data_IF_776484473143
#
_entry.id   IF_776484473143
#
_cell.length_a   1.000
_cell.length_b   1.000
_cell.length_c   1.000
_cell.angle_alpha   90.00
_cell.angle_beta   90.00
_cell.angle_gamma   90.00
#
_symmetry.space_group_name_H-M   'P 1'
#
loop_
_entity.id
_entity.type
_entity.pdbx_description
1 polymer ?
#
# COMPACT_ATOMS: atom_id res chain seq x y z
N UNK A 1 45.73 -9.00 -2.40
CA UNK A 1 44.39 -8.87 -3.63
C UNK A 1 45.18 -8.49 -4.46
N UNK A 2 44.58 -9.64 -5.53
CA UNK A 2 46.16 -9.72 -6.51
C UNK A 2 45.71 -8.15 -7.81
N UNK A 3 46.33 -7.95 -8.51
CA UNK A 3 46.43 -6.74 -8.88
C UNK A 3 44.98 -6.82 -10.40
N UNK A 4 44.95 -7.95 -10.70
CA UNK A 4 43.74 -8.22 -12.04
C UNK A 4 42.70 -7.85 -11.37
N UNK A 5 42.33 -8.13 -9.80
CA UNK A 5 41.37 -7.64 -9.18
C UNK A 5 40.67 -6.09 -8.68
N UNK A 6 41.92 -5.19 -8.27
CA UNK A 6 41.84 -4.18 -7.93
C UNK A 6 41.30 -3.24 -9.80
N UNK A 7 41.97 -4.13 -10.79
CA UNK A 7 41.77 -3.52 -11.27
C UNK A 7 39.49 -3.58 -12.29
N UNK A 8 39.18 -4.33 -11.52
CA UNK A 8 37.51 -4.79 -11.64
C UNK A 8 36.91 -4.14 -10.53
N UNK A 9 37.60 -3.87 -9.88
CA UNK A 9 36.51 -3.19 -8.11
C UNK A 9 36.93 -1.45 -8.02
N UNK A 10 37.76 -1.16 -8.51
CA UNK A 10 38.76 0.33 -7.97
C UNK A 10 38.33 1.15 -8.45
N UNK A 11 37.33 0.51 -10.14
CA UNK A 11 36.87 1.74 -11.15
C UNK A 11 35.30 2.57 -11.09
N UNK A 12 34.65 1.70 -10.17
CA UNK A 12 33.27 1.72 -10.17
C UNK A 12 32.53 1.50 -11.70
N UNK A 13 33.13 0.54 -11.82
CA UNK A 13 33.08 0.61 -13.40
C UNK A 13 32.37 -1.07 -13.79
N UNK A 14 32.36 -2.08 -13.26
CA UNK A 14 31.31 -3.20 -12.90
C UNK A 14 30.22 -2.98 -11.52
N UNK A 15 29.16 -2.90 -12.52
CA UNK A 15 27.69 -3.39 -11.68
C UNK A 15 27.86 -4.62 -11.55
N UNK A 16 27.14 -5.32 -10.41
CA UNK A 16 26.84 -6.63 -10.33
C UNK A 16 26.53 -7.53 -11.79
N UNK A 17 25.78 -6.50 -12.50
CA UNK A 17 25.14 -6.66 -14.10
C UNK A 17 26.30 -7.56 -15.07
N UNK A 18 27.33 -6.76 -15.12
CA UNK A 18 28.58 -6.96 -15.45
C UNK A 18 29.50 -8.01 -15.37
N UNK A 19 29.45 -8.33 -14.13
CA UNK A 19 30.08 -9.53 -13.25
C UNK A 19 29.36 -10.94 -13.67
N UNK A 20 27.65 -10.45 -13.75
CA UNK A 20 27.16 -11.59 -14.08
C UNK A 20 26.98 -12.02 -15.68
N UNK A 21 27.66 -10.92 -16.07
CA UNK A 21 27.50 -11.24 -18.13
C UNK A 21 28.92 -11.69 -17.86
N UNK A 22 30.14 -11.45 -17.32
CA UNK A 22 31.24 -12.09 -17.73
C UNK A 22 31.72 -13.67 -17.36
N UNK A 23 30.50 -14.19 -16.23
CA UNK A 23 30.66 -15.47 -15.63
C UNK A 23 29.69 -16.48 -16.71
N UNK A 24 28.41 -15.66 -16.63
CA UNK A 24 27.46 -16.51 -17.58
C UNK A 24 27.79 -16.59 -18.92
N UNK A 25 27.96 -15.50 -19.35
CA UNK A 25 28.43 -15.41 -20.92
C UNK A 25 29.31 -16.71 -21.82
N UNK A 26 30.19 -16.83 -21.10
CA UNK A 26 31.43 -17.69 -21.44
C UNK A 26 30.51 -19.20 -21.06
N UNK A 27 29.68 -19.69 -19.92
CA UNK A 27 29.11 -20.58 -20.15
C UNK A 27 28.12 -21.01 -20.66
N UNK A 28 27.22 -20.13 -21.39
CA UNK A 28 26.16 -20.11 -22.27
C UNK A 28 26.96 -20.65 -23.76
N UNK A 29 28.29 -20.04 -23.99
CA UNK A 29 28.92 -20.69 -25.33
C UNK A 29 29.79 -22.09 -25.13
N UNK A 30 29.64 -22.88 -23.77
CA UNK A 30 30.22 -24.07 -23.17
C UNK A 30 32.26 -23.53 -23.19
N UNK A 31 32.31 -22.27 -22.67
CA UNK A 31 33.42 -21.73 -22.37
C UNK A 31 33.64 -21.75 -20.98
N UNK A 32 34.66 -21.85 -20.88
CA UNK A 32 35.45 -21.44 -19.05
C UNK A 32 35.12 -19.84 -18.77
N UNK A 33 35.11 -19.84 -17.95
CA UNK A 33 34.88 -18.17 -17.30
C UNK A 33 36.38 -17.51 -16.89
N UNK A 34 36.50 -16.25 -16.71
CA UNK A 34 37.95 -15.43 -16.32
C UNK A 34 38.06 -16.69 -14.94
N UNK A 35 39.24 -17.38 -14.79
CA UNK A 35 39.71 -17.94 -13.75
C UNK A 35 40.05 -16.86 -12.43
N UNK A 36 40.43 -15.83 -12.84
CA UNK A 36 40.67 -14.47 -11.61
C UNK A 36 39.56 -14.06 -11.08
N UNK A 37 38.32 -14.32 -12.05
CA UNK A 37 37.01 -13.85 -11.55
C UNK A 37 36.31 -14.78 -10.88
N UNK A 38 36.70 -16.26 -11.60
CA UNK A 38 35.94 -17.00 -10.53
C UNK A 38 36.43 -17.30 -9.48
N UNK A 39 37.80 -17.49 -8.98
CA UNK A 39 38.59 -17.24 -7.63
C UNK A 39 38.13 -16.10 -7.18
N UNK A 40 38.04 -15.06 -7.42
CA UNK A 40 38.17 -13.78 -6.50
C UNK A 40 36.33 -14.20 -5.64
N UNK A 41 35.60 -14.54 -6.54
CA UNK A 41 34.30 -14.55 -6.86
C UNK A 41 34.16 -15.82 -5.54
N UNK A 42 34.81 -16.66 -5.29
CA UNK A 42 35.15 -18.09 -4.89
C UNK A 42 33.67 -19.26 -4.88
N UNK A 43 33.87 -19.05 -6.31
CA UNK A 43 32.42 -19.84 -6.94
C UNK A 43 32.82 -21.22 -8.20
N UNK A 44 34.31 -21.42 -7.68
CA UNK A 44 34.74 -22.51 -8.16
C UNK A 44 33.76 -23.90 -8.82
N UNK A 45 33.95 -24.19 -7.28
CA UNK A 45 32.20 -25.29 -7.75
C UNK A 45 31.12 -25.28 -8.32
N UNK A 46 30.37 -24.33 -8.32
CA UNK A 46 29.44 -23.62 -8.72
C UNK A 46 29.53 -23.53 -10.43
N UNK A 47 30.64 -23.15 -11.03
CA UNK A 47 31.01 -22.41 -12.65
C UNK A 47 31.01 -24.56 -13.28
N UNK A 48 31.33 -25.10 -12.40
CA UNK A 48 30.56 -26.66 -13.11
C UNK A 48 29.31 -27.33 -12.86
N UNK A 49 28.63 -26.71 -11.74
CA UNK A 49 26.93 -26.92 -11.69
C UNK A 49 26.24 -26.22 -12.61
N UNK A 50 26.45 -24.70 -13.04
CA UNK A 50 26.10 -23.82 -13.74
C UNK A 50 26.28 -24.37 -15.31
N UNK A 51 27.05 -25.15 -15.51
CA UNK A 51 27.77 -25.59 -16.83
C UNK A 51 26.81 -27.04 -17.22
N UNK A 52 26.36 -27.51 -16.25
CA UNK A 52 26.04 -28.84 -16.06
C UNK A 52 24.24 -28.46 -16.49
N UNK A 53 23.80 -27.35 -15.20
CA UNK A 53 22.46 -26.86 -15.43
C UNK A 53 22.01 -26.22 -17.02
N UNK A 54 22.73 -25.36 -17.56
CA UNK A 54 22.96 -24.62 -19.11
C UNK A 54 22.46 -25.66 -19.83
N UNK A 55 22.89 -27.10 -19.66
CA UNK A 55 23.29 -28.01 -20.99
C UNK A 55 21.88 -28.96 -20.70
N UNK A 56 21.73 -28.83 -19.72
CA UNK A 56 20.21 -29.34 -18.79
C UNK A 56 19.31 -28.76 -19.12
N UNK A 57 19.23 -27.60 -19.43
CA UNK A 57 17.77 -26.74 -19.81
C UNK A 57 17.92 -26.31 -20.79
N UNK A 58 18.92 -26.76 -21.70
CA UNK A 58 18.67 -26.14 -23.29
C UNK A 58 17.78 -26.95 -24.23
N UNK A 59 16.96 -26.46 -24.62
CA UNK A 59 16.16 -27.45 -25.99
C UNK A 59 16.68 -27.07 -27.51
N UNK A 60 16.77 -27.92 -27.70
CA UNK A 60 16.60 -28.02 -29.10
C UNK A 60 16.47 -27.16 -30.35
N UNK A 61 15.57 -26.12 -30.16
CA UNK A 61 14.91 -24.96 -30.68
C UNK A 61 15.34 -23.56 -30.22
N UNK A 62 16.11 -23.59 -28.89
CA UNK A 62 16.34 -22.12 -28.53
C UNK A 62 17.51 -21.65 -29.19
N UNK A 63 17.69 -21.79 -30.26
CA UNK A 63 18.91 -21.61 -31.13
C UNK A 63 18.68 -21.02 -32.12
N UNK A 64 16.87 -21.41 -32.97
CA UNK A 64 16.37 -20.66 -34.17
C UNK A 64 15.51 -19.89 -33.94
N UNK A 65 14.49 -20.57 -32.58
CA UNK A 65 13.71 -19.31 -31.88
C UNK A 65 13.63 -17.61 -31.39
N UNK A 66 14.33 -17.37 -31.86
CA UNK A 66 14.99 -15.76 -31.55
C UNK A 66 14.66 -15.25 -29.99
N UNK A 67 15.12 -16.47 -29.26
CA UNK A 67 14.90 -16.16 -27.51
C UNK A 67 16.42 -15.37 -26.89
N UNK A 68 15.81 -15.26 -25.72
CA UNK A 68 17.35 -14.67 -25.23
C UNK A 68 18.35 -15.42 -24.87
N UNK A 69 19.58 -15.22 -24.86
CA UNK A 69 20.59 -15.95 -24.62
C UNK A 69 20.74 -17.24 -23.20
N UNK A 70 20.22 -16.56 -22.26
CA UNK A 70 20.45 -17.26 -20.88
C UNK A 70 18.88 -17.86 -20.75
N UNK A 71 18.50 -18.23 -21.75
CA UNK A 71 17.10 -18.77 -21.56
C UNK A 71 17.04 -20.33 -20.76
N UNK A 72 18.15 -21.37 -20.92
CA UNK A 72 18.35 -22.35 -20.07
C UNK A 72 18.23 -21.95 -18.91
N UNK A 73 19.52 -21.10 -18.03
CA UNK A 73 19.53 -20.51 -17.45
C UNK A 73 17.69 -19.69 -16.33
N UNK A 74 17.31 -19.08 -17.42
CA UNK A 74 15.92 -18.85 -16.75
C UNK A 74 14.93 -19.76 -16.52
N UNK A 75 14.56 -20.74 -16.92
CA UNK A 75 14.20 -21.81 -17.04
C UNK A 75 14.26 -22.65 -15.51
N UNK A 76 15.69 -22.73 -15.42
CA UNK A 76 16.46 -23.27 -14.15
C UNK A 76 15.87 -22.60 -13.45
N UNK A 77 16.08 -21.50 -13.07
CA UNK A 77 15.55 -20.37 -12.40
C UNK A 77 14.06 -20.28 -11.55
N UNK A 78 13.42 -20.57 -12.61
CA UNK A 78 12.13 -20.57 -13.07
C UNK A 78 12.09 -21.62 -11.81
N UNK A 79 12.46 -22.69 -11.94
CA UNK A 79 11.80 -24.57 -11.08
C UNK A 79 12.54 -24.18 -9.80
N UNK A 80 13.08 -23.04 -9.54
CA UNK A 80 13.53 -23.14 -8.08
C UNK A 80 13.02 -22.11 -7.23
N UNK A 81 12.85 -21.15 -7.99
CA UNK A 81 12.10 -19.70 -7.64
C UNK A 81 10.91 -19.34 -8.13
N UNK A 82 9.66 -19.93 -7.42
CA UNK A 82 8.19 -19.52 -7.90
C UNK A 82 7.94 -17.99 -8.42
N UNK A 83 8.91 -16.98 -7.56
CA UNK A 83 8.30 -15.83 -7.95
C UNK A 83 9.16 -14.96 -8.99
N UNK A 84 10.31 -16.06 -9.84
CA UNK A 84 10.86 -15.60 -11.10
C UNK A 84 10.03 -15.59 -11.74
N UNK A 85 9.62 -14.57 -13.16
CA UNK A 85 9.17 -14.54 -14.30
C UNK A 85 10.11 -14.02 -15.30
N UNK A 86 9.47 -14.55 -16.27
CA UNK A 86 10.70 -13.50 -17.52
C UNK A 86 9.22 -13.16 -18.51
N UNK A 87 9.68 -11.81 -19.75
CA UNK A 87 9.16 -11.57 -20.89
C UNK A 87 9.75 -10.55 -21.49
N UNK A 88 9.52 -10.90 -22.91
CA UNK A 88 9.91 -10.31 -23.54
C UNK A 88 9.05 -8.68 -24.52
N UNK A 89 9.36 -7.75 -24.36
CA UNK A 89 8.48 -6.22 -24.32
C UNK A 89 9.47 -6.26 -26.20
N UNK A 90 8.59 -5.63 -27.13
CA UNK A 90 8.85 -4.60 -28.16
C UNK A 90 8.54 -3.68 -28.14
N UNK A 91 9.30 -3.05 -27.76
CA UNK A 91 8.64 -0.98 -28.07
C UNK A 91 9.91 -0.38 -29.16
N UNK A 92 9.11 0.04 -30.66
CA UNK A 92 10.08 0.98 -31.37
C UNK A 92 10.98 -0.58 -32.05
N UNK A 93 10.08 -1.08 -32.23
CA UNK A 93 11.03 -2.42 -33.13
C UNK A 93 12.27 -2.73 -32.33
N UNK A 94 12.40 -2.44 -31.38
CA UNK A 94 13.33 -3.11 -29.73
C UNK A 94 13.20 -4.07 -29.34
N UNK A 95 13.44 -4.78 -28.84
CA UNK A 95 13.34 -6.34 -28.12
C UNK A 95 13.66 -6.29 -26.62
N UNK A 96 13.38 -6.12 -25.54
CA UNK A 96 13.52 -5.88 -24.54
C UNK A 96 13.32 -6.94 -23.66
N UNK A 97 14.38 -7.57 -22.54
CA UNK A 97 14.16 -8.55 -21.86
C UNK A 97 13.84 -8.27 -20.36
N UNK A 98 12.40 -8.55 -20.03
CA UNK A 98 12.22 -7.97 -18.71
C UNK A 98 12.53 -9.08 -17.53
N UNK A 99 12.86 -9.02 -16.88
CA UNK A 99 12.82 -9.98 -15.52
C UNK A 99 12.24 -9.18 -14.00
N UNK A 100 11.35 -10.33 -13.79
CA UNK A 100 10.88 -10.45 -12.46
C UNK A 100 11.63 -10.78 -11.74
N UNK A 101 12.40 -10.77 -10.54
CA UNK A 101 12.93 -11.51 -9.63
C UNK A 101 12.57 -11.27 -8.14
N UNK A 102 12.70 -12.27 -7.39
CA UNK A 102 12.41 -12.55 -6.01
C UNK A 102 13.31 -11.44 -5.34
N UNK A 103 13.27 -10.56 -4.07
CA UNK A 103 14.57 -10.35 -3.23
C UNK A 103 15.32 -11.62 -2.47
N UNK A 104 16.12 -11.59 -2.47
CA UNK A 104 17.08 -12.49 -1.71
C UNK A 104 18.08 -11.51 -0.89
N UNK A 105 18.27 -12.06 0.58
CA UNK A 105 18.70 -10.87 1.49
C UNK A 105 18.61 -9.41 1.36
N UNK A 106 17.63 -8.88 1.67
CA UNK A 106 16.97 -7.60 1.45
C UNK A 106 17.54 -7.11 -0.23
N UNK A 107 18.11 -7.59 -0.77
CA UNK A 107 18.51 -7.14 -2.28
C UNK A 107 17.87 -7.56 -3.36
N UNK A 108 17.65 -6.40 -4.56
CA UNK A 108 17.20 -7.44 -5.76
C UNK A 108 18.70 -8.17 -6.78
N UNK A 109 18.65 -9.49 -6.50
CA UNK A 109 19.47 -9.88 -6.97
C UNK A 109 20.20 -10.05 -8.59
N UNK A 110 21.35 -10.03 -8.57
CA UNK A 110 22.14 -10.26 -10.11
C UNK A 110 21.22 -11.55 -10.46
N UNK A 111 21.81 -11.75 -11.90
CA UNK A 111 20.61 -13.43 -12.43
C UNK A 111 22.34 -14.27 -11.60
N UNK A 112 23.55 -14.12 -12.06
CA UNK A 112 24.13 -14.82 -11.20
C UNK A 112 24.01 -15.06 -9.77
N UNK A 113 23.67 -14.17 -9.25
CA UNK A 113 23.30 -14.61 -7.56
C UNK A 113 22.04 -15.60 -7.51
N UNK A 114 21.59 -15.46 -8.07
CA UNK A 114 19.98 -16.31 -8.36
C UNK A 114 20.36 -17.77 -8.53
N UNK A 115 20.95 -17.53 -9.73
CA UNK A 115 21.43 -18.71 -10.03
C UNK A 115 22.61 -19.80 -8.98
N UNK A 116 23.55 -18.89 -8.30
CA UNK A 116 24.50 -19.37 -7.16
C UNK A 116 23.19 -19.65 -6.13
N UNK A 117 22.31 -19.26 -5.80
CA UNK A 117 21.65 -19.31 -4.87
C UNK A 117 20.71 -20.95 -5.33
N UNK A 118 20.22 -20.88 -6.73
CA UNK A 118 19.47 -22.34 -6.99
C UNK A 118 20.49 -23.61 -6.88
N UNK A 119 21.61 -23.56 -7.42
CA UNK A 119 22.56 -24.34 -7.74
C UNK A 119 22.92 -24.82 -6.51
N UNK A 120 22.87 -24.20 -5.39
CA UNK A 120 23.01 -24.81 -3.95
C UNK A 120 22.07 -24.69 -3.00
N UNK A 121 20.80 -24.96 -3.72
CA UNK A 121 19.29 -25.48 -3.02
C UNK A 121 19.14 -23.82 -1.50
N UNK A 122 19.77 -22.35 -2.05
CA UNK A 122 19.63 -22.25 -1.26
C UNK A 122 18.22 -21.48 -2.21
N UNK A 123 17.27 -21.52 -1.75
CA UNK A 123 15.97 -20.79 -2.38
C UNK A 123 15.34 -19.25 -1.57
N UNK A 124 15.87 -19.40 0.00
CA UNK A 124 14.98 -18.54 0.74
C UNK A 124 14.97 -17.26 -0.16
N UNK A 125 13.59 -16.76 -0.47
CA UNK A 125 13.56 -15.25 -0.78
C UNK A 125 12.75 -14.25 0.55
N UNK A 126 12.94 -13.07 0.12
CA UNK A 126 12.64 -12.07 1.29
C UNK A 126 11.72 -11.01 0.76
N UNK A 127 10.51 -11.06 1.19
CA UNK A 127 8.94 -10.54 0.78
C UNK A 127 9.47 -8.96 0.60
N UNK A 128 9.11 -8.56 -1.05
CA UNK A 128 8.94 -7.21 -1.30
C UNK A 128 8.82 -6.11 -0.15
N UNK A 129 7.76 -6.33 0.56
CA UNK A 129 7.17 -5.45 1.42
C UNK A 129 8.16 -5.24 2.79
N UNK A 130 9.11 -6.09 3.28
CA UNK A 130 10.18 -5.98 4.05
C UNK A 130 11.39 -5.66 3.55
N UNK A 131 11.78 -6.17 2.18
CA UNK A 131 12.99 -4.93 1.44
C UNK A 131 12.31 -3.41 1.80
N UNK A 132 11.30 -2.56 1.06
CA UNK A 132 10.49 -1.92 1.03
C UNK A 132 10.42 -0.97 2.45
N UNK A 133 9.98 -1.88 2.96
CA UNK A 133 10.09 -0.92 4.59
C UNK A 133 10.78 -1.99 6.05
N UNK A 134 11.61 -1.82 5.71
CA UNK A 134 12.54 -2.40 6.83
C UNK A 134 12.01 -2.43 8.61
N UNK A 135 10.70 -1.63 8.76
CA UNK A 135 9.70 -2.32 9.82
C UNK A 135 9.45 -3.00 10.09
N UNK A 136 9.11 -3.39 8.74
CA UNK A 136 8.16 -5.19 8.79
C UNK A 136 9.42 -6.39 8.97
N UNK A 137 10.36 -5.99 9.65
CA UNK A 137 11.23 -6.93 9.28
C UNK A 137 10.88 -8.30 10.22
N UNK A 138 10.38 -7.66 11.22
CA UNK A 138 10.11 -8.56 12.57
C UNK A 138 9.03 -9.56 12.37
N UNK A 139 8.07 -9.19 11.34
CA UNK A 139 7.02 -10.07 11.27
C UNK A 139 7.63 -11.40 10.37
N UNK A 140 6.25 -12.44 10.42
CA UNK A 140 6.08 -13.37 9.95
C UNK A 140 6.24 -13.23 8.43
N UNK A 141 7.17 -14.20 7.50
CA UNK A 141 7.19 -13.98 6.11
C UNK A 141 6.05 -14.39 5.11
N UNK A 142 5.20 -15.60 5.73
CA UNK A 142 4.33 -15.60 5.33
C UNK A 142 3.03 -14.63 5.16
N UNK A 143 2.77 -13.94 6.76
CA UNK A 143 2.09 -12.52 6.79
C UNK A 143 2.26 -11.89 6.17
N UNK A 144 3.56 -11.55 5.74
CA UNK A 144 4.14 -10.34 4.88
C UNK A 144 3.43 -11.02 3.25
N UNK A 145 3.75 -12.00 2.52
CA UNK A 145 3.44 -12.14 1.66
C UNK A 145 1.89 -12.17 1.47
N UNK A 146 0.97 -12.33 2.18
CA UNK A 146 -0.37 -12.69 2.20
C UNK A 146 -0.72 -11.38 1.95
N UNK A 147 -0.19 -10.41 2.70
CA UNK A 147 -0.32 -8.72 2.80
C UNK A 147 0.24 -8.07 2.10
N UNK A 148 1.55 -8.23 0.76
CA UNK A 148 1.51 -7.89 -0.35
C UNK A 148 0.71 -8.31 -1.45
N UNK A 149 0.22 -9.70 -1.48
CA UNK A 149 -1.56 -10.02 -2.14
C UNK A 149 -2.09 -9.68 -1.69
N UNK A 150 -2.73 -9.51 -0.70
CA UNK A 150 -4.11 -8.77 -0.61
C UNK A 150 -4.14 -7.02 -0.87
N UNK A 151 -2.29 -6.23 -0.58
CA UNK A 151 -2.42 -5.21 -0.95
C UNK A 151 -2.47 -4.53 -2.31
N UNK A 152 -1.90 -5.84 -3.44
CA UNK A 152 -1.96 -5.92 -4.42
C UNK A 152 -3.43 -6.10 -5.40
N UNK A 153 -4.17 -6.49 -4.80
CA UNK A 153 -5.40 -7.06 -4.80
C UNK A 153 -6.63 -6.16 -4.58
N UNK A 154 -6.28 -5.52 -3.58
CA UNK A 154 -7.50 -4.37 -3.33
C UNK A 154 -6.67 -3.07 -3.61
N UNK A 155 -5.57 -3.20 -4.26
CA UNK A 155 -5.56 -1.67 -5.00
C UNK A 155 -4.81 -0.86 -3.64
N UNK A 156 -4.09 -1.08 -2.56
CA UNK A 156 -3.30 0.03 -1.55
C UNK A 156 -2.35 0.68 -2.69
N UNK A 157 -2.78 2.17 -2.09
CA UNK A 157 -1.74 3.10 -2.08
C UNK A 157 -0.23 2.76 -1.32
N UNK A 158 0.73 3.42 -1.69
CA UNK A 158 2.15 2.92 -1.44
C UNK A 158 1.98 4.32 0.23
N UNK A 159 2.35 3.45 1.01
CA UNK A 159 2.69 4.86 2.23
C UNK A 159 4.00 5.06 2.61
N UNK A 160 3.69 6.15 3.18
CA UNK A 160 5.46 6.43 3.66
C UNK A 160 5.50 5.47 4.75
N UNK A 161 7.32 5.88 5.02
CA UNK A 161 7.73 4.32 5.85
C UNK A 161 7.14 4.65 7.19
N UNK A 162 6.88 6.09 7.92
CA UNK A 162 6.51 5.76 9.28
C UNK A 162 5.05 5.23 9.44
N UNK A 163 4.36 5.39 8.70
CA UNK A 163 3.03 5.00 8.57
C UNK A 163 2.82 2.95 8.56
N UNK A 164 4.01 2.81 8.01
CA UNK A 164 4.30 1.14 7.34
C UNK A 164 4.84 0.74 8.91
N UNK A 165 5.70 1.53 9.60
CA UNK A 165 6.23 1.37 10.92
C UNK A 165 5.10 1.02 12.24
N UNK A 166 4.16 2.00 11.77
CA UNK A 166 3.03 2.01 13.02
C UNK A 166 1.89 0.84 12.76
N UNK A 167 2.08 0.35 11.27
CA UNK A 167 1.41 -0.89 10.86
C UNK A 167 1.90 -1.92 11.21
N UNK A 168 3.08 -2.15 11.14
CA UNK A 168 4.10 -3.20 11.48
C UNK A 168 4.12 -3.26 13.15
N UNK A 169 4.23 -1.75 13.57
CA UNK A 169 3.82 -1.85 15.52
C UNK A 169 3.06 -2.93 15.64
N UNK A 170 1.16 -2.28 15.29
CA UNK A 170 0.10 -3.08 15.33
C UNK A 170 0.18 -4.36 15.29
N UNK A 171 0.51 -4.96 14.27
CA UNK A 171 0.37 -5.94 13.67
C UNK A 171 1.14 -7.09 14.87
N UNK A 172 2.21 -6.41 15.33
CA UNK A 172 3.14 -7.03 16.72
C UNK A 172 2.53 -7.18 17.58
N UNK A 173 1.54 -6.31 18.01
CA UNK A 173 1.05 -7.07 19.23
C UNK A 173 -0.29 -7.11 19.11
N UNK A 174 -0.91 -8.11 17.59
CA UNK A 174 -1.89 -8.26 17.07
C UNK A 174 -1.04 -9.96 17.26
N UNK A 175 -0.13 -10.52 17.00
CA UNK A 175 0.81 -11.47 17.30
C UNK A 175 1.06 -11.70 18.58
N UNK A 176 1.05 -10.80 19.57
CA UNK A 176 0.82 -11.13 20.91
C UNK A 176 -0.77 -11.05 21.54
N UNK A 177 -1.38 -11.47 20.84
CA UNK A 177 -2.67 -11.34 21.48
C UNK A 177 -3.64 -10.01 21.51
N UNK A 178 -2.73 -9.08 21.12
CA UNK A 178 -4.23 -7.88 21.55
C UNK A 178 -4.87 -7.57 20.13
N UNK A 179 -6.41 -7.33 20.38
CA UNK A 179 -7.43 -7.79 19.51
C UNK A 179 -7.17 -6.17 18.45
N UNK A 180 -7.00 -6.46 17.27
CA UNK A 180 -6.64 -5.27 16.15
C UNK A 180 -7.88 -5.32 15.63
N UNK A 181 -8.51 -3.46 15.48
CA UNK A 181 -9.42 -3.74 15.52
C UNK A 181 -9.57 -3.07 13.78
N UNK A 182 -9.89 -3.13 12.52
CA UNK A 182 -9.78 -2.34 11.19
C UNK A 182 -10.89 -1.97 11.04
N UNK A 183 -10.53 -0.70 11.23
CA UNK A 183 -11.80 0.28 11.05
C UNK A 183 -11.75 1.31 9.99
N UNK A 184 -12.87 1.28 9.33
CA UNK A 184 -13.06 2.46 8.01
C UNK A 184 -13.49 3.71 8.22
N UNK A 185 -13.45 5.21 8.40
CA UNK A 185 -14.45 6.13 8.30
C UNK A 185 -15.19 5.95 7.03
N UNK A 186 -16.45 5.99 6.73
CA UNK A 186 -17.20 5.62 5.35
C UNK A 186 -18.16 7.42 5.46
N UNK A 187 -17.89 7.89 4.27
CA UNK A 187 -19.34 9.07 4.17
C UNK A 187 -20.61 8.33 3.91
N UNK A 188 -21.81 9.52 4.16
CA UNK A 188 -22.65 9.29 3.78
C UNK A 188 -22.79 8.69 2.47
N UNK A 189 -24.37 8.10 2.13
CA UNK A 189 -24.46 7.46 0.77
C UNK A 189 -24.92 9.10 -0.17
N UNK A 190 -23.81 9.22 -0.25
CA UNK A 190 -24.37 11.29 -1.40
C UNK A 190 -24.53 10.01 -2.93
N UNK A 191 -24.87 10.61 -3.86
CA UNK A 191 -25.96 10.67 -4.80
C UNK A 191 -24.35 11.01 -5.57
N UNK A 192 -24.13 9.95 -6.98
CA UNK A 192 -23.30 9.99 -7.65
C UNK A 192 -23.55 9.71 -9.08
N UNK A 193 -22.81 10.23 -10.06
CA UNK A 193 -23.10 9.88 -11.19
C UNK A 193 -21.72 8.65 -12.02
N UNK A 194 -21.88 7.99 -12.81
CA UNK A 194 -20.78 7.23 -13.77
C UNK A 194 -20.38 7.80 -15.21
N UNK A 195 -19.32 8.12 -15.16
CA UNK A 195 -18.67 9.01 -16.53
C UNK A 195 -17.24 8.28 -16.93
N UNK A 196 -17.38 7.40 -18.30
CA UNK A 196 -16.48 6.93 -18.61
C UNK A 196 -15.51 5.86 -17.72
N UNK A 197 -16.33 4.99 -16.88
CA UNK A 197 -15.94 4.44 -15.65
C UNK A 197 -15.43 5.14 -14.35
N UNK A 198 -15.49 6.32 -14.36
CA UNK A 198 -15.27 7.11 -13.35
C UNK A 198 -16.46 7.66 -12.74
N UNK A 199 -16.33 7.69 -11.27
CA UNK A 199 -17.85 8.16 -10.34
C UNK A 199 -17.17 9.48 -9.87
N UNK A 200 -18.11 10.34 -10.30
CA UNK A 200 -18.24 11.74 -9.83
C UNK A 200 -19.32 12.20 -8.81
N UNK A 201 -18.94 12.38 -7.72
CA UNK A 201 -20.48 12.68 -6.65
C UNK A 201 -21.24 14.07 -7.49
N UNK A 202 -22.35 14.12 -7.04
CA UNK A 202 -23.58 14.83 -7.58
C UNK A 202 -23.71 16.16 -6.27
N UNK A 203 -23.93 15.06 -5.42
CA UNK A 203 -24.23 15.99 -3.83
C UNK A 203 -25.75 16.47 -3.89
N UNK A 204 -26.41 16.17 -4.86
CA UNK A 204 -28.12 16.63 -5.38
C UNK A 204 -29.16 15.44 -4.01
N UNK A 205 -28.49 14.27 -3.60
CA UNK A 205 -29.83 13.76 -3.13
C UNK A 205 -28.97 12.93 -1.93
N UNK A 206 -29.19 12.52 -0.62
CA UNK A 206 -28.41 11.65 0.34
C UNK A 206 -29.63 10.42 0.09
N UNK A 207 -28.45 9.38 -0.22
CA UNK A 207 -29.43 8.02 -0.16
C UNK A 207 -29.32 6.97 1.49
N UNK A 208 -29.53 5.99 1.47
CA UNK A 208 -29.73 5.30 2.77
C UNK A 208 -29.42 3.88 2.32
N UNK A 209 -28.44 3.20 1.41
CA UNK A 209 -27.65 2.34 0.52
C UNK A 209 -26.27 2.11 1.00
N UNK A 210 -25.66 1.25 0.79
CA UNK A 210 -24.09 1.51 0.82
C UNK A 210 -23.47 2.71 -0.30
N UNK A 211 -23.51 3.55 0.07
CA UNK A 211 -22.62 4.32 -0.29
C UNK A 211 -21.24 4.06 -1.02
N UNK A 212 -20.91 4.77 -2.04
CA UNK A 212 -19.52 4.45 -2.99
C UNK A 212 -18.01 4.32 -2.29
N UNK A 213 -18.32 5.26 -1.57
CA UNK A 213 -16.74 4.50 -0.35
C UNK A 213 -16.63 3.63 0.50
N UNK A 214 -18.17 3.76 0.87
CA UNK A 214 -18.69 1.92 2.30
C UNK A 214 -18.59 1.09 1.08
N UNK A 215 -19.32 0.79 -0.03
CA UNK A 215 -18.71 -0.08 -0.81
C UNK A 215 -17.98 -0.63 -1.45
N UNK A 216 -16.67 0.15 -1.09
CA UNK A 216 -15.09 -0.29 -1.18
C UNK A 216 -14.67 -1.10 -0.25
N UNK A 217 -14.92 -0.78 0.99
CA UNK A 217 -14.96 -0.47 3.04
C UNK A 217 -15.53 -2.45 2.91
N UNK A 218 -16.66 -2.65 2.27
CA UNK A 218 -17.42 -3.60 2.30
C UNK A 218 -16.87 -5.03 1.76
N UNK A 219 -15.90 -5.16 0.72
CA UNK A 219 -14.76 -5.45 -0.35
C UNK A 219 -13.90 -5.69 0.20
N UNK A 220 -13.35 -4.72 1.11
CA UNK A 220 -11.90 -4.42 1.56
C UNK A 220 -11.46 -5.62 3.02
N UNK A 221 -12.32 -4.55 3.78
CA UNK A 221 -12.13 -5.42 5.50
C UNK A 221 -12.26 -6.38 5.53
N UNK A 222 -13.16 -7.34 5.04
CA UNK A 222 -13.39 -8.77 5.28
C UNK A 222 -11.95 -9.40 4.33
N UNK A 223 -11.39 -9.12 3.90
CA UNK A 223 -10.31 -10.09 3.41
C UNK A 223 -9.06 -9.58 3.93
N UNK A 224 -8.96 -8.40 4.18
CA UNK A 224 -7.86 -8.10 5.42
C UNK A 224 -7.89 -8.77 6.93
N UNK A 225 -9.29 -8.75 7.17
CA UNK A 225 -9.35 -9.67 8.33
C UNK A 225 -9.02 -11.22 8.47
N UNK A 226 -9.34 -11.96 6.94
CA UNK A 226 -9.61 -13.11 6.45
C UNK A 226 -7.51 -13.58 6.61
N UNK A 227 -6.78 -12.33 6.04
CA UNK A 227 -5.91 -12.40 6.02
C UNK A 227 -5.15 -12.81 7.47
N UNK A 228 -5.38 -11.39 8.46
CA UNK A 228 -5.06 -11.72 9.94
C UNK A 228 -5.68 -12.81 10.64
N UNK A 229 -6.16 -12.95 10.21
CA UNK A 229 -7.01 -14.18 11.17
C UNK A 229 -6.37 -16.01 10.98
N UNK A 230 -6.02 -16.10 9.66
CA UNK A 230 -5.17 -16.62 9.05
C UNK A 230 -4.27 -17.65 9.78
N UNK A 231 -3.26 -15.81 10.21
CA UNK A 231 -2.23 -15.71 10.81
C UNK A 231 -2.21 -15.77 12.66
N UNK A 232 -3.26 -15.84 12.67
CA UNK A 232 -3.35 -16.12 14.40
C UNK A 232 -3.79 -14.79 15.11
N UNK A 233 -3.89 -13.85 14.54
CA UNK A 233 -4.36 -12.48 15.07
C UNK A 233 -5.86 -11.97 15.07
N UNK A 234 -6.63 -11.43 16.37
CA UNK A 234 -7.50 -11.62 16.52
C UNK A 234 -8.52 -10.08 16.01
N UNK A 235 -8.85 -10.33 14.73
CA UNK A 235 -9.40 -9.33 14.15
C UNK A 235 -10.98 -8.76 13.98
N UNK A 236 -11.06 -7.41 14.59
CA UNK A 236 -12.54 -7.23 14.26
C UNK A 236 -12.48 -6.25 13.34
N UNK A 237 -13.58 -6.43 12.71
CA UNK A 237 -14.32 -5.06 11.62
C UNK A 237 -15.21 -3.65 12.61
N UNK A 238 -14.50 -2.12 12.51
CA UNK A 238 -15.61 -1.56 12.05
C UNK A 238 -15.74 -0.47 11.27
N UNK A 239 -16.58 0.01 11.58
CA UNK A 239 -17.11 1.46 10.22
C UNK A 239 -17.81 2.48 11.25
N UNK A 240 -16.99 3.70 10.70
CA UNK A 240 -17.26 4.76 11.71
C UNK A 240 -18.00 5.99 10.38
N UNK A 241 -19.00 6.09 10.80
CA UNK A 241 -19.80 7.03 9.82
C UNK A 241 -19.80 8.27 10.10
N UNK A 242 -19.36 9.59 8.88
CA UNK A 242 -19.73 11.20 9.45
C UNK A 242 -20.89 11.38 9.75
N UNK A 243 -21.46 11.30 10.69
CA UNK A 243 -23.10 12.25 11.04
C UNK A 243 -22.86 13.77 11.38
N UNK A 244 -21.75 13.93 11.94
CA UNK A 244 -21.02 15.43 11.63
C UNK A 244 -21.51 16.60 10.46
N UNK A 245 -21.48 15.97 9.13
CA UNK A 245 -21.75 16.45 8.22
C UNK A 245 -22.85 16.79 8.24
N UNK A 246 -23.91 16.30 9.17
CA UNK A 246 -25.62 16.70 9.13
C UNK A 246 -25.49 17.86 9.80
N UNK A 247 -24.44 18.22 10.66
CA UNK A 247 -24.95 19.48 11.54
C UNK A 247 -24.62 21.00 10.56
N UNK A 248 -24.16 20.88 9.30
CA UNK A 248 -24.15 21.57 8.17
C UNK A 248 -25.17 22.07 7.84
N UNK A 249 -25.93 23.15 8.09
CA UNK A 249 -27.18 23.60 7.32
C UNK A 249 -27.03 24.12 6.15
N UNK A 250 -26.02 24.38 5.28
CA UNK A 250 -25.49 24.45 4.21
C UNK A 250 -25.91 23.23 2.90
N UNK A 251 -25.13 21.65 3.74
CA UNK A 251 -24.85 20.66 3.22
C UNK A 251 -26.39 19.90 3.42
N UNK A 252 -27.24 19.93 4.40
CA UNK A 252 -28.69 19.98 4.81
C UNK A 252 -29.46 20.53 3.47
N UNK A 253 -29.55 21.47 3.08
CA UNK A 253 -29.74 22.57 2.45
C UNK A 253 -29.82 21.73 0.70
N UNK A 254 -28.45 21.61 0.33
CA UNK A 254 -27.88 21.14 -1.04
C UNK A 254 -28.52 20.08 -1.07
N UNK A 255 -28.44 19.00 0.01
CA UNK A 255 -29.09 17.58 -0.18
C UNK A 255 -30.35 17.52 0.07
N UNK A 256 -31.14 18.57 0.10
CA UNK A 256 -32.65 18.60 0.55
C UNK A 256 -33.51 17.58 1.49
N UNK A 257 -32.26 17.90 2.31
CA UNK A 257 -32.55 16.78 3.55
C UNK A 257 -32.89 17.97 5.44
N UNK A 258 -33.82 16.94 5.76
CA UNK A 258 -33.50 17.54 7.63
C UNK A 258 -32.87 17.35 8.29
N UNK A 259 -31.89 17.45 9.18
CA UNK A 259 -30.71 16.99 10.24
C UNK A 259 -31.56 15.78 10.67
N UNK A 260 -32.99 15.31 11.06
CA UNK A 260 -34.15 13.95 11.54
C UNK A 260 -33.64 13.33 9.99
N UNK A 261 -33.74 13.31 9.48
CA UNK A 261 -33.94 12.49 7.77
C UNK A 261 -32.17 12.12 7.89
N UNK A 262 -31.45 13.25 7.61
CA UNK A 262 -30.09 12.57 7.80
C UNK A 262 -29.49 11.66 8.71
N UNK A 263 -29.85 12.15 9.59
CA UNK A 263 -29.36 10.83 10.80
C UNK A 263 -30.12 9.72 10.34
N UNK A 264 -31.19 9.61 10.34
CA UNK A 264 -32.30 8.17 10.52
C UNK A 264 -31.60 7.66 8.70
N UNK A 265 -31.57 8.33 7.70
CA UNK A 265 -30.70 7.05 6.47
C UNK A 265 -29.04 7.09 6.73
N UNK A 266 -28.59 7.86 7.29
CA UNK A 266 -27.18 7.21 7.80
C UNK A 266 -26.90 5.90 8.66
N UNK A 267 -28.38 6.29 10.02
CA UNK A 267 -28.20 4.91 10.83
C UNK A 267 -28.99 3.75 9.79
N UNK A 268 -29.69 3.46 8.71
CA UNK A 268 -30.00 2.71 7.68
C UNK A 268 -28.70 2.67 7.18
N UNK A 269 -28.36 2.90 6.28
CA UNK A 269 -27.05 2.97 5.71
C UNK A 269 -26.11 2.25 6.44
N UNK A 270 -25.37 2.33 8.09
CA UNK A 270 -24.62 1.82 9.08
C UNK A 270 -25.49 0.23 8.85
N UNK A 271 -26.40 -0.21 8.97
CA UNK A 271 -27.23 -1.13 9.08
C UNK A 271 -26.96 -2.27 7.91
N UNK A 272 -27.29 -1.52 6.98
CA UNK A 272 -27.12 -2.22 5.71
C UNK A 272 -24.98 -2.81 5.45
N UNK A 273 -24.12 -2.08 5.71
CA UNK A 273 -23.20 -2.11 6.21
C UNK A 273 -22.36 -2.86 7.07
N UNK A 274 -23.12 -3.00 8.25
CA UNK A 274 -22.59 -4.38 9.37
C UNK A 274 -23.56 -5.33 8.72
N UNK A 275 -24.76 -5.95 8.05
CA UNK A 275 -25.05 -6.45 7.27
C UNK A 275 -24.37 -7.61 6.14
N UNK A 276 -23.64 -6.75 5.62
CA UNK A 276 -22.37 -6.66 4.69
C UNK A 276 -21.29 -7.36 5.07
N UNK A 277 -20.58 -7.22 6.30
CA UNK A 277 -19.72 -6.52 6.56
C UNK A 277 -19.35 -8.46 7.49
N UNK A 278 -20.84 -8.49 8.01
CA UNK A 278 -21.25 -9.68 9.01
C UNK A 278 -21.35 -9.29 10.11
N UNK A 279 -21.91 -10.72 11.33
CA UNK A 279 -22.13 -10.38 12.59
C UNK A 279 -20.90 -9.77 14.36
N UNK A 280 -19.71 -9.82 13.32
CA UNK A 280 -19.03 -9.45 14.20
C UNK A 280 -18.18 -8.56 14.36
N UNK A 281 -19.13 -7.04 13.24
CA UNK A 281 -18.63 -5.79 12.60
C UNK A 281 -19.14 -4.85 13.58
N UNK A 282 -19.00 -4.03 14.01
CA UNK A 282 -19.28 -2.75 14.62
C UNK A 282 -19.63 -1.50 13.79
N UNK A 283 -20.51 -0.61 14.09
CA UNK A 283 -20.53 0.86 13.39
C UNK A 283 -20.53 1.67 14.91
N UNK A 284 -19.96 2.81 14.30
CA UNK A 284 -20.34 4.18 15.20
C UNK A 284 -20.70 5.19 14.23
N UNK A 285 -20.98 6.12 14.82
CA UNK A 285 -21.56 7.60 14.35
C UNK A 285 -20.22 8.36 15.07
N UNK A 286 -19.68 9.14 14.18
CA UNK A 286 -18.10 9.64 14.72
C UNK A 286 -18.16 10.61 15.86
N UNK A 287 -19.40 11.75 15.58
CA UNK A 287 -19.56 13.00 16.39
C UNK A 287 -20.26 12.61 17.91
N UNK A 288 -21.09 11.65 17.55
CA UNK A 288 -21.55 10.87 18.62
C UNK A 288 -20.73 10.04 19.55
N UNK A 289 -20.01 9.39 19.16
CA UNK A 289 -18.63 8.86 20.01
C UNK A 289 -17.50 9.67 20.30
N UNK A 290 -17.56 11.57 19.88
CA UNK A 290 -16.83 12.21 20.92
C UNK A 290 -17.51 13.00 21.62
N UNK A 291 -19.16 12.56 22.04
CA UNK A 291 -19.76 13.12 22.89
C UNK A 291 -20.68 14.39 22.32
N UNK A 292 -21.31 13.91 21.32
CA UNK A 292 -22.14 14.59 20.24
C UNK A 292 -21.57 15.69 19.56
N UNK A 293 -22.68 16.98 18.79
CA UNK A 293 -22.69 18.08 18.37
C UNK A 293 -21.58 18.54 18.89
N UNK A 294 -21.75 19.11 20.39
CA UNK A 294 -20.94 20.68 21.00
C UNK A 294 -19.35 20.08 21.26
N UNK A 295 -19.26 18.72 21.45
CA UNK A 295 -17.69 18.11 21.93
C UNK A 295 -17.03 18.03 20.46
N UNK A 296 -17.84 17.56 19.49
CA UNK A 296 -17.36 17.21 18.20
C UNK A 296 -16.60 19.06 17.26
N UNK A 297 -17.70 19.86 17.64
CA UNK A 297 -17.24 21.36 17.27
C UNK A 297 -15.85 21.49 18.00
N UNK A 298 -16.32 21.55 18.96
CA UNK A 298 -15.20 21.93 20.33
C UNK A 298 -13.56 21.20 19.89
N UNK A 299 -13.63 19.87 19.39
CA UNK A 299 -12.36 19.12 19.53
C UNK A 299 -12.40 19.64 17.57
N UNK A 300 -12.75 20.22 17.01
CA UNK A 300 -12.54 20.55 15.65
C UNK A 300 -11.80 21.57 15.62
N UNK A 301 -12.62 22.79 16.14
CA UNK A 301 -11.90 23.92 16.15
C UNK A 301 -10.60 24.25 17.01
N UNK A 302 -10.26 23.20 17.93
CA UNK A 302 -9.23 23.25 18.36
C UNK A 302 -8.27 22.82 17.33
N UNK A 303 -8.42 21.71 16.26
CA UNK A 303 -7.29 21.11 15.74
C UNK A 303 -7.17 21.99 14.26
N UNK A 304 -8.13 22.70 13.64
CA UNK A 304 -8.24 23.74 12.97
C UNK A 304 -7.31 25.25 13.47
N UNK A 305 -7.39 25.46 14.51
CA UNK A 305 -6.54 26.51 15.01
C UNK A 305 -5.27 25.95 14.83
N UNK A 306 -4.79 25.07 15.61
CA UNK A 306 -3.20 24.31 15.66
C UNK A 306 -3.09 24.17 14.28
N UNK A 307 -3.95 23.70 13.68
CA UNK A 307 -3.37 23.53 11.98
C UNK A 307 -3.14 24.89 11.45
N UNK A 308 -3.61 25.92 11.92
CA UNK A 308 -3.85 27.25 10.70
C UNK A 308 -2.46 27.78 11.74
N UNK A 309 -1.82 28.03 13.01
CA UNK A 309 -1.24 28.19 13.68
C UNK A 309 0.40 27.81 13.38
N UNK A 310 0.06 26.30 12.30
CA UNK A 310 1.17 25.61 12.00
C UNK A 310 1.71 24.36 13.19
N UNK A 311 0.92 24.45 14.37
CA UNK A 311 1.02 23.28 14.75
C UNK A 311 0.62 21.75 14.39
N UNK A 312 1.73 21.26 13.72
CA UNK A 312 1.24 20.05 13.38
C UNK A 312 1.47 18.53 14.17
N UNK A 313 1.24 18.76 15.56
CA UNK A 313 1.07 17.76 16.62
C UNK A 313 2.13 16.55 16.40
N UNK A 314 1.58 15.40 16.28
CA UNK A 314 2.25 14.23 15.90
C UNK A 314 2.24 14.05 14.61
N UNK A 315 2.48 14.57 13.68
CA UNK A 315 2.49 14.58 12.17
C UNK A 315 3.68 15.01 11.54
N UNK A 316 4.27 14.15 11.02
CA UNK A 316 5.91 13.93 10.52
C UNK A 316 5.86 15.45 9.48
N UNK A 317 7.02 15.72 10.36
CA UNK A 317 7.42 17.22 9.38
C UNK A 317 7.89 17.04 7.73
N UNK A 318 7.32 17.33 6.91
CA UNK A 318 7.24 17.08 5.53
C UNK A 318 5.93 16.68 4.88
N UNK A 319 5.01 16.12 5.87
CA UNK A 319 4.10 15.23 5.35
C UNK A 319 2.99 16.30 4.66
N UNK A 320 2.77 17.55 5.38
CA UNK A 320 2.19 18.53 5.18
C UNK A 320 2.32 19.42 4.03
N UNK A 321 2.07 19.20 2.62
CA UNK A 321 2.15 20.05 1.45
C UNK A 321 0.65 20.43 1.49
N UNK A 322 0.40 21.66 1.90
CA UNK A 322 -1.13 22.14 1.82
C UNK A 322 -1.15 22.44 0.56
N UNK A 323 -0.54 22.87 -0.16
CA UNK A 323 -0.49 23.46 -1.51
C UNK A 323 -0.75 22.13 -2.63
N UNK A 324 -0.06 21.26 -2.57
CA UNK A 324 -0.19 19.65 -2.82
C UNK A 324 -1.90 18.76 -2.77
N UNK A 325 -1.92 19.23 -1.27
CA UNK A 325 -2.93 18.41 -1.07
C UNK A 325 -4.47 19.10 -1.24
N UNK A 326 -4.06 20.55 -1.22
CA UNK A 326 -5.12 21.28 -2.17
C UNK A 326 -5.38 20.93 -3.56
N UNK A 327 -4.39 21.42 -3.97
CA UNK A 327 -4.54 20.79 -5.38
C UNK A 327 -5.16 19.74 -5.73
N UNK A 328 -4.88 18.73 -4.97
CA UNK A 328 -5.77 17.47 -5.12
C UNK A 328 -7.05 17.03 -4.31
N UNK A 329 -7.24 18.14 -4.05
CA UNK A 329 -8.80 18.03 -3.94
C UNK A 329 -9.57 19.21 -4.34
N UNK A 330 -9.01 19.70 -5.13
CA UNK A 330 -9.51 20.85 -5.53
C UNK A 330 -10.83 20.86 -6.18
N UNK A 331 -10.90 19.68 -7.48
CA UNK A 331 -11.85 19.48 -8.30
C UNK A 331 -13.27 18.49 -7.28
N UNK A 332 -13.06 18.31 -6.12
CA UNK A 332 -14.07 17.70 -4.91
C UNK A 332 -14.41 19.11 -4.59
N UNK A 333 -13.44 20.31 -3.82
CA UNK A 333 -14.44 20.96 -3.60
C UNK A 333 -15.29 22.48 -4.70
N UNK A 334 -14.50 22.64 -5.77
CA UNK A 334 -15.56 22.97 -6.43
C UNK A 334 -16.88 22.15 -6.80
N UNK A 335 -16.60 20.88 -6.97
CA UNK A 335 -17.98 20.62 -6.46
C UNK A 335 -19.01 20.83 -6.03
N UNK A 336 -18.59 20.91 -4.78
CA UNK A 336 -19.13 20.80 -3.13
C UNK A 336 -19.67 21.94 -3.11
N UNK A 337 -18.54 23.36 -3.37
CA UNK A 337 -18.77 24.64 -2.50
C UNK A 337 -18.77 25.07 -4.19
N UNK A 338 -19.39 25.47 -5.00
CA UNK A 338 -19.60 26.42 -6.01
C UNK A 338 -19.23 27.57 -5.89
N UNK A 339 -18.55 28.08 -6.23
CA UNK A 339 -18.75 29.90 -6.61
C UNK A 339 -17.48 30.30 -5.86
N UNK A 340 -17.04 29.30 -4.99
CA UNK A 340 -16.15 29.81 -3.79
C UNK A 340 -15.06 30.31 -4.48
N UNK A 341 -14.09 30.83 -3.68
CA UNK A 341 -12.97 31.32 -4.25
C UNK A 341 -11.80 30.50 -4.06
N UNK A 342 -10.64 30.09 -4.27
CA UNK A 342 -9.39 29.76 -3.91
C UNK A 342 -9.10 29.71 -2.24
N UNK A 343 -9.02 31.25 -2.07
CA UNK A 343 -8.67 31.09 -0.46
C UNK A 343 -9.94 30.30 0.59
N UNK A 344 -11.33 31.03 -0.06
CA UNK A 344 -12.59 30.21 0.99
C UNK A 344 -12.17 28.73 0.91
N UNK A 345 -12.05 27.79 -0.08
CA UNK A 345 -11.73 26.61 -0.32
C UNK A 345 -10.38 25.83 0.04
N UNK A 346 -9.53 26.59 0.81
CA UNK A 346 -8.69 26.11 1.43
C UNK A 346 -8.78 26.39 2.60
N UNK A 347 -10.07 27.40 3.46
CA UNK A 347 -10.76 27.24 4.54
C UNK A 347 -11.02 26.01 4.75
N UNK A 348 -12.09 25.72 3.43
CA UNK A 348 -12.49 24.11 4.16
C UNK A 348 -11.31 23.24 3.99
N UNK A 349 -10.15 22.96 3.45
CA UNK A 349 -9.08 22.54 3.54
C UNK A 349 -8.30 22.50 5.09
N UNK A 350 -8.57 23.43 5.31
CA UNK A 350 -8.07 23.24 6.78
C UNK A 350 -9.25 22.91 7.61
N UNK A 351 -11.07 23.24 7.60
CA UNK A 351 -12.02 22.61 8.34
C UNK A 351 -11.47 21.20 8.20
N UNK A 352 -11.37 21.01 6.65
CA UNK A 352 -11.73 19.33 7.00
C UNK A 352 -10.15 18.75 7.66
N UNK A 353 -9.00 18.99 7.29
CA UNK A 353 -8.20 18.67 7.76
C UNK A 353 -8.35 18.42 9.62
N UNK A 354 -8.97 19.43 9.93
CA UNK A 354 -9.21 19.08 11.43
C UNK A 354 -10.85 18.33 11.60
N UNK A 355 -11.11 17.83 10.81
CA UNK A 355 -12.13 16.85 11.09
C UNK A 355 -11.55 15.30 11.05
N UNK A 356 -10.26 14.93 10.38
CA UNK A 356 -9.55 14.09 9.64
C UNK A 356 -8.61 13.80 11.63
N UNK A 357 -8.24 14.83 11.67
CA UNK A 357 -7.51 15.30 13.38
C UNK A 357 -8.80 14.49 14.36
N UNK A 358 -9.60 14.95 14.62
CA UNK A 358 -10.59 14.44 15.47
C UNK A 358 -11.01 13.37 14.87
N UNK A 359 -11.31 12.34 14.25
CA UNK A 359 -11.26 11.20 13.86
C UNK A 359 -10.52 10.22 14.42
N UNK A 360 -8.95 10.76 13.87
CA UNK A 360 -7.68 9.85 14.72
C UNK A 360 -7.54 10.37 15.91
N UNK A 361 -8.47 11.34 16.76
CA UNK A 361 -7.82 11.33 18.12
C UNK A 361 -9.07 10.05 18.29
N UNK A 362 -10.86 10.06 18.23
CA UNK A 362 -12.00 9.33 18.91
C UNK A 362 -11.32 8.34 18.36
N UNK A 363 -10.49 7.61 17.32
CA UNK A 363 -10.71 6.00 16.73
C UNK A 363 -9.29 5.58 17.97
N UNK A 364 -8.31 6.41 18.41
CA UNK A 364 -7.09 6.17 19.22
C UNK A 364 -7.67 5.68 20.66
N UNK A 365 -9.17 6.79 21.02
CA UNK A 365 -9.11 6.68 21.90
C UNK A 365 -10.51 5.76 22.28
N UNK A 366 -11.37 4.92 21.32
CA UNK A 366 -12.06 3.82 21.15
C UNK A 366 -11.54 2.77 20.93
N UNK A 367 -10.34 2.15 20.25
CA UNK A 367 -9.82 1.06 20.35
C UNK A 367 -8.47 1.33 20.64
N UNK A 368 -7.49 0.14 21.64
CA UNK A 368 -6.42 -0.02 21.78
C UNK A 368 -5.25 -0.26 20.82
N UNK A 369 -5.77 -1.54 19.79
CA UNK A 369 -4.85 -1.00 18.85
C UNK A 369 -6.07 -1.17 17.18
N UNK A 370 -5.58 0.15 16.58
CA UNK A 370 -6.79 0.20 15.21
C UNK A 370 -6.05 0.48 14.61
N UNK A 371 -6.33 -0.02 13.12
CA UNK A 371 -5.70 0.39 11.65
C UNK A 371 -6.57 0.82 10.92
N UNK A 372 -6.68 2.43 10.99
CA UNK A 372 -7.32 2.96 9.51
C UNK A 372 -7.08 2.43 7.96
N UNK A 373 -8.47 2.10 7.64
CA UNK A 373 -8.48 2.16 6.33
C UNK A 373 -9.07 2.48 5.53
N UNK A 374 -8.61 3.65 4.93
CA UNK A 374 -8.84 4.74 4.13
C UNK A 374 -9.32 4.70 3.00
N UNK A 375 -10.67 4.99 2.18
CA UNK A 375 -11.02 4.52 0.68
C UNK A 375 -11.52 5.86 0.08
N UNK A 376 -10.86 7.05 0.70
CA UNK A 376 -11.46 8.10 0.42
C UNK A 376 -10.45 9.11 -0.60
N UNK A 377 -9.58 9.81 0.24
CA UNK A 377 -8.30 10.51 -0.26
C UNK A 377 -7.07 10.51 0.17
N UNK A 378 -5.91 9.25 -0.11
CA UNK A 378 -4.72 9.43 0.49
C UNK A 378 -3.71 10.78 1.09
N UNK A 379 -3.99 11.60 0.29
CA UNK A 379 -3.68 13.04 0.76
C UNK A 379 -4.19 13.55 1.88
N UNK A 380 -5.26 12.64 2.84
CA UNK A 380 -5.68 13.33 3.63
C UNK A 380 -4.90 12.52 5.56
N UNK A 381 -4.47 10.97 4.74
CA UNK A 381 -3.62 10.51 6.02
C UNK A 381 -2.87 11.06 6.51
N UNK A 382 -2.29 12.04 6.30
CA UNK A 382 -1.22 13.26 7.34
C UNK A 382 -2.43 13.53 9.10
N UNK A 383 -3.39 14.23 8.49
CA UNK A 383 -3.95 14.43 9.04
C UNK A 383 -4.70 13.72 10.49
N UNK A 384 -4.52 12.18 10.46
CA UNK A 384 -5.27 11.76 11.66
C UNK A 384 -4.22 11.51 12.67
N UNK A 385 -2.82 12.08 12.28
CA UNK A 385 -2.05 12.00 13.13
C UNK A 385 -1.45 13.20 14.35
N UNK A 386 -2.40 14.08 14.01
CA UNK A 386 -2.30 15.76 14.72
C UNK A 386 -2.17 15.18 16.53
N UNK A 387 -3.16 14.18 16.96
CA UNK A 387 -3.02 13.81 17.96
C UNK A 387 -2.61 12.57 18.55
N UNK A 388 -2.30 11.34 17.83
CA UNK A 388 -2.29 9.78 17.65
C UNK A 388 -1.61 9.39 16.91
N UNK A 389 -0.27 8.20 16.74
CA UNK A 389 0.31 7.70 15.85
C UNK A 389 -0.47 6.44 15.62
N UNK A 390 -1.75 6.54 15.11
CA UNK A 390 -2.41 5.06 14.78
C UNK A 390 -2.59 4.67 13.52
N UNK A 391 -1.99 3.65 12.98
CA UNK A 391 -1.60 3.39 11.50
C UNK A 391 -2.66 3.18 10.73
N UNK A 392 -2.23 4.08 9.98
CA UNK A 392 -3.36 4.62 8.60
C UNK A 392 -3.11 3.87 7.55
N UNK A 393 -3.67 3.12 6.68
CA UNK A 393 -3.26 2.93 4.94
C UNK A 393 -4.38 3.49 4.25
N UNK A 394 -4.28 3.51 3.22
CA UNK A 394 -5.32 4.12 1.84
C UNK A 394 -5.30 3.29 0.93
N UNK A 395 -6.73 2.89 0.24
CA UNK A 395 -6.83 2.06 -1.48
C UNK A 395 -6.72 3.44 -2.40
N UNK A 396 -6.31 2.79 -3.49
CA UNK A 396 -6.11 4.35 -4.47
C UNK A 396 -7.21 4.14 -4.65
N UNK A 397 -7.23 5.92 -5.26
CA UNK A 397 -8.65 6.41 -5.86
C UNK A 397 -8.92 6.18 -7.20
N UNK A 398 -10.40 5.32 -7.10
CA UNK A 398 -11.02 5.14 -8.13
C UNK A 398 -12.33 6.07 -8.81
N UNK A 399 -12.53 7.58 -8.17
CA UNK A 399 -13.41 8.53 -8.70
C UNK A 399 -13.12 9.62 -8.86
#
# INVERSE_FOLDING_TARGET
MSQPLAHYYVRNKLTHKLISKRVLSPISLSLQPPADLVKALSIEDEVSKLSTVFAEFQHRNDSQSGLPRYMPFYRFIQSKFPGFQWQIRTSEGKKTLILDKPYINQSRPSLLNLLLCAVNDNTATTPALKVRYPSMQGLPDELVLDLERAFEALSFSQSAAHFMARFAETLHKGLAGERVTLVSPVCPDYGFESKNGRFRYTFEQLGDGIGLVAGRVVKTLPVLQAVLRKHGIDAQLAVAAGDFEGFDASTLARLKETRAGFAGKLRISQEKILSALGPDAESLLIAESAGGESSWHALTAVAQQRLAEGDSGRIVAGDLDYAAIFNARLPLYQAWHQQRSNDELMQILYAQGAEYAAMGKVFAERWSNPIVIGADHNRMQPFYWLYSQIPVLYLTRVY
#
